data_IF_212825730592
#
_entry.id   IF_212825730592
#
_cell.length_a   1.000
_cell.length_b   1.000
_cell.length_c   1.000
_cell.angle_alpha   90.00
_cell.angle_beta   90.00
_cell.angle_gamma   90.00
#
_symmetry.space_group_name_H-M   'P 1'
#
loop_
_entity.id
_entity.type
_entity.pdbx_description
1 polymer ?
#
# COMPACT_ATOMS: atom_id res chain seq x y z
N UNK A 1 -4.86 12.99 -1.85
CA UNK A 1 -4.74 11.65 -1.83
C UNK A 1 -3.29 11.03 -2.04
N UNK A 2 -2.48 10.48 -2.02
CA UNK A 2 -0.83 9.76 -2.50
C UNK A 2 -1.16 9.53 -3.66
N UNK A 3 -2.09 8.84 -3.90
CA UNK A 3 -2.61 7.97 -5.53
C UNK A 3 -2.45 9.00 -6.38
N UNK A 4 -3.69 10.39 -6.46
CA UNK A 4 -4.06 11.43 -7.17
C UNK A 4 -3.00 12.32 -7.52
N UNK A 5 -2.02 12.47 -6.46
CA UNK A 5 -1.34 13.35 -6.38
C UNK A 5 0.52 13.42 -6.09
N UNK A 6 0.66 12.19 -5.83
CA UNK A 6 1.66 11.63 -5.34
C UNK A 6 2.87 11.69 -6.82
N UNK A 7 2.37 11.07 -7.68
CA UNK A 7 3.00 10.65 -9.39
C UNK A 7 3.74 12.05 -9.40
N UNK A 8 3.92 13.35 -9.63
CA UNK A 8 4.66 14.67 -9.80
C UNK A 8 5.31 14.99 -8.75
N UNK A 9 5.54 14.38 -7.72
CA UNK A 9 5.96 14.97 -6.59
C UNK A 9 7.28 14.22 -7.11
N UNK A 10 8.70 14.78 -5.84
CA UNK A 10 10.07 14.39 -5.76
C UNK A 10 9.81 13.70 -4.75
N UNK A 11 9.42 12.39 -4.95
CA UNK A 11 9.36 10.73 -4.06
C UNK A 11 9.91 9.39 -4.83
N UNK A 12 10.25 9.01 -4.03
CA UNK A 12 10.81 7.52 -4.31
C UNK A 12 9.70 6.55 -4.73
N UNK A 13 8.48 7.38 -4.29
CA UNK A 13 7.30 6.26 -4.39
C UNK A 13 6.32 6.09 -3.29
N UNK A 14 5.11 5.61 -3.36
CA UNK A 14 4.20 5.77 -2.19
C UNK A 14 4.13 4.70 -1.28
N UNK A 15 3.78 4.47 0.01
CA UNK A 15 2.62 3.38 0.61
C UNK A 15 1.56 3.90 0.94
N UNK A 16 0.19 3.21 0.17
CA UNK A 16 -0.63 3.10 0.45
C UNK A 16 -1.50 2.34 1.40
N UNK A 17 -1.74 2.91 2.35
CA UNK A 17 -2.61 2.17 3.37
C UNK A 17 -4.07 1.98 2.86
N UNK A 18 -5.27 0.89 3.10
CA UNK A 18 -6.29 0.85 2.53
C UNK A 18 -6.65 1.59 1.35
N UNK A 19 -6.00 1.91 0.54
CA UNK A 19 -6.06 3.20 -0.56
C UNK A 19 -7.73 3.02 -0.87
N UNK A 20 -8.19 3.96 -1.17
CA UNK A 20 -9.68 4.33 -1.14
C UNK A 20 -10.08 4.56 -2.67
N UNK A 21 -9.69 3.10 -3.47
CA UNK A 21 -9.65 3.29 -5.06
C UNK A 21 -10.90 3.67 -5.82
N UNK A 22 -12.15 3.67 -5.01
CA UNK A 22 -13.26 4.27 -5.56
C UNK A 22 -13.41 5.70 -6.02
N UNK A 23 -12.48 6.31 -5.16
CA UNK A 23 -11.78 7.75 -5.51
C UNK A 23 -11.16 8.40 -6.73
N UNK A 24 -10.22 6.84 -6.94
CA UNK A 24 -9.11 7.33 -7.66
C UNK A 24 -9.50 6.64 -9.26
N UNK A 25 -9.66 6.70 -10.44
CA UNK A 25 -9.43 5.94 -11.68
C UNK A 25 -8.48 5.58 -12.51
N UNK A 26 -8.58 4.67 -13.28
CA UNK A 26 -7.59 4.09 -14.04
C UNK A 26 -6.25 4.80 -14.42
N UNK A 27 -7.04 6.40 -14.99
CA UNK A 27 -5.58 7.56 -14.98
C UNK A 27 -5.03 8.03 -14.10
N UNK A 28 -5.19 7.61 -12.77
CA UNK A 28 -4.71 7.92 -11.99
C UNK A 28 -3.73 7.30 -12.13
N UNK A 29 -3.77 5.61 -11.92
CA UNK A 29 -3.09 4.68 -12.28
C UNK A 29 -1.84 4.38 -12.97
N UNK A 30 -2.49 4.69 -14.28
CA UNK A 30 -1.40 5.13 -15.55
C UNK A 30 -0.13 6.13 -15.33
N UNK A 31 -0.89 7.14 -14.96
CA UNK A 31 0.30 8.21 -13.96
C UNK A 31 1.63 7.90 -13.32
N UNK A 32 1.12 6.27 -12.43
CA UNK A 32 1.82 5.79 -11.79
C UNK A 32 3.15 5.32 -12.37
N UNK A 33 1.96 4.24 -13.51
CA UNK A 33 2.85 3.66 -14.38
C UNK A 33 3.66 4.68 -14.96
N UNK A 34 3.89 5.73 -15.90
CA UNK A 34 4.34 6.53 -16.54
C UNK A 34 5.65 6.88 -16.17
N UNK A 35 5.57 7.04 -14.61
CA UNK A 35 6.10 8.03 -13.54
C UNK A 35 7.31 7.21 -13.09
N UNK A 36 7.22 5.73 -13.47
CA UNK A 36 7.95 4.61 -13.26
C UNK A 36 8.85 4.16 -11.30
N UNK A 37 7.53 5.07 -10.13
CA UNK A 37 7.82 4.95 -9.08
C UNK A 37 7.43 4.00 -8.36
N UNK A 38 7.74 3.05 -7.00
CA UNK A 38 7.40 2.42 -6.71
C UNK A 38 5.95 2.48 -6.11
N UNK A 39 4.92 1.72 -5.76
CA UNK A 39 3.66 2.21 -5.41
C UNK A 39 3.29 0.79 -4.76
N UNK A 40 3.34 1.25 -3.02
CA UNK A 40 3.16 -0.32 -2.48
C UNK A 40 2.16 0.07 -1.63
N UNK A 41 1.40 -1.18 -2.07
CA UNK A 41 -0.39 -0.98 -1.20
C UNK A 41 -0.88 -1.95 0.16
N UNK A 42 -1.03 -1.48 1.37
CA UNK A 42 -1.04 -2.36 2.06
C UNK A 42 -2.89 -3.08 1.60
N UNK A 43 -3.74 -3.91 1.77
CA UNK A 43 -4.78 -3.87 1.56
C UNK A 43 -5.26 -5.28 2.86
N UNK A 44 -5.96 -4.76 3.68
CA UNK A 44 -6.45 -5.50 5.09
C UNK A 44 -7.05 -6.49 3.88
N UNK A 45 -7.01 -7.73 5.02
CA UNK A 45 -8.42 -9.06 3.99
C UNK A 45 -10.06 -8.77 4.20
N UNK A 46 -10.05 -8.41 5.55
CA UNK A 46 -11.31 -7.87 5.41
C UNK A 46 -11.99 -6.49 5.19
N UNK A 47 -11.42 -5.74 4.39
CA UNK A 47 -12.08 -4.40 4.06
C UNK A 47 -12.62 -4.43 3.31
N UNK A 48 -13.92 -3.74 3.54
CA UNK A 48 -15.24 -4.03 2.84
C UNK A 48 -15.65 -2.49 1.51
N UNK A 49 -13.98 -2.23 1.52
CA UNK A 49 -14.26 -0.94 -0.02
C UNK A 49 -13.66 -1.75 -0.90
N UNK A 50 -12.21 -2.37 -0.50
CA UNK A 50 -11.27 -3.05 -1.68
C UNK A 50 -11.04 -4.33 -1.55
N UNK A 51 -11.22 -5.54 -1.80
CA UNK A 51 -10.24 -7.16 -0.87
C UNK A 51 -9.17 -6.79 -2.11
N UNK A 52 -8.53 -7.52 -1.16
CA UNK A 52 -6.78 -7.72 -1.79
C UNK A 52 -7.09 -8.67 -3.58
N UNK A 53 -7.64 -9.30 -3.76
CA UNK A 53 -7.54 -9.79 -5.05
C UNK A 53 -7.80 -8.56 -5.86
N UNK A 54 -8.96 -8.06 -5.32
CA UNK A 54 -9.78 -6.78 -6.67
C UNK A 54 -8.64 -5.43 -6.68
N UNK A 55 -7.97 -5.48 -5.38
CA UNK A 55 -6.64 -4.41 -5.49
C UNK A 55 -5.83 -5.00 -7.11
N UNK A 56 -5.22 -6.53 -6.82
CA UNK A 56 -4.25 -7.11 -7.80
C UNK A 56 -4.80 -6.72 -8.87
N UNK A 57 -6.17 -7.01 -9.44
CA UNK A 57 -7.04 -6.53 -10.64
C UNK A 57 -6.54 -4.97 -11.02
N UNK A 58 -7.04 -3.99 -10.22
CA UNK A 58 -7.03 -2.80 -10.19
C UNK A 58 -5.77 -2.46 -10.61
N UNK A 59 -4.23 -2.67 -9.82
CA UNK A 59 -3.02 -2.27 -9.68
C UNK A 59 -2.28 -3.29 -10.76
N UNK A 60 -2.88 -3.71 -11.37
CA UNK A 60 -2.35 -4.47 -12.28
C UNK A 60 -1.52 -3.64 -13.73
N UNK A 61 -2.17 -2.66 -13.61
CA UNK A 61 -1.53 -1.30 -14.95
C UNK A 61 -0.44 -1.10 -14.87
N UNK A 62 -0.47 -0.88 -13.24
CA UNK A 62 1.38 -0.20 -12.61
C UNK A 62 2.04 -1.17 -12.30
N UNK A 63 3.34 -1.50 -13.72
CA UNK A 63 4.25 -2.62 -12.93
C UNK A 63 5.19 -2.44 -11.71
N UNK A 64 4.97 -1.84 -11.40
CA UNK A 64 5.96 -1.07 -10.29
C UNK A 64 4.94 -1.46 -8.69
N UNK A 65 4.08 -1.80 -9.32
CA UNK A 65 2.81 -1.69 -7.92
C UNK A 65 3.42 -3.12 -7.04
N UNK A 66 3.22 -2.77 -5.86
CA UNK A 66 2.89 -4.20 -4.55
C UNK A 66 2.27 -3.79 -3.97
N UNK A 67 1.40 -5.38 -4.26
CA UNK A 67 0.11 -5.38 -3.57
C UNK A 67 0.12 -6.48 -1.92
N UNK A 68 -0.06 -6.21 -0.82
CA UNK A 68 0.43 -7.02 0.09
C UNK A 68 -0.91 -6.83 1.40
N UNK A 69 -1.86 -8.18 0.78
CA UNK A 69 -2.51 -8.51 1.91
C UNK A 69 -2.49 -8.74 2.96
N UNK A 70 -3.36 -8.05 4.19
CA UNK A 70 -2.88 -8.51 5.14
C UNK A 70 -3.67 -9.58 6.03
N UNK A 71 -3.73 -10.64 6.31
CA UNK A 71 -4.77 -11.12 7.14
C UNK A 71 -5.07 -10.78 8.29
N UNK A 72 -6.16 -10.94 8.53
CA UNK A 72 -7.00 -10.65 9.90
C UNK A 72 -7.14 -9.26 10.15
N UNK A 73 -6.66 -8.52 9.04
CA UNK A 73 -6.60 -6.88 9.36
C UNK A 73 -8.29 -6.56 8.90
N UNK A 74 -9.05 -5.22 9.35
CA UNK A 74 -9.69 -4.18 8.92
C UNK A 74 -9.26 -3.23 8.29
N UNK A 75 -10.35 -2.23 7.47
CA UNK A 75 -9.78 -0.87 7.24
C UNK A 75 -8.76 -0.18 8.15
N UNK A 76 -9.11 0.04 9.21
CA UNK A 76 -8.87 0.99 9.97
C UNK A 76 -7.18 0.64 10.81
N UNK A 77 -6.71 -0.76 10.27
CA UNK A 77 -5.87 -1.33 11.26
C UNK A 77 -5.82 -1.27 12.76
N UNK A 78 -6.72 -2.01 13.26
CA UNK A 78 -7.10 -1.25 14.78
C UNK A 78 -6.51 -2.73 14.86
N UNK A 79 -5.51 -2.78 16.51
CA UNK A 79 -4.97 -3.96 17.39
C UNK A 79 -3.48 -4.24 16.51
N UNK A 80 -2.95 -4.49 17.59
CA UNK A 80 -1.44 -4.93 18.00
C UNK A 80 -1.07 -5.43 16.87
N UNK A 81 -1.19 -6.65 16.34
CA UNK A 81 -1.08 -7.78 15.51
C UNK A 81 -1.32 -7.18 13.97
N UNK A 82 -2.11 -6.20 13.82
CA UNK A 82 -2.39 -5.64 12.41
C UNK A 82 -1.50 -4.23 12.12
N UNK A 83 -1.48 -3.25 13.13
CA UNK A 83 -0.70 -2.39 13.23
C UNK A 83 0.61 -2.44 13.34
N UNK A 84 1.47 -4.06 13.94
CA UNK A 84 2.79 -4.46 13.82
C UNK A 84 3.14 -4.84 12.31
N UNK A 85 1.79 -5.47 11.80
CA UNK A 85 2.23 -6.06 10.86
C UNK A 85 2.75 -4.73 9.71
N UNK A 86 1.77 -3.85 9.21
CA UNK A 86 1.48 -2.52 8.62
C UNK A 86 2.91 -1.94 8.54
N UNK A 87 3.61 -2.00 10.33
CA UNK A 87 4.87 -0.90 10.63
C UNK A 87 5.90 -2.21 10.30
N UNK A 88 5.70 -3.01 10.26
CA UNK A 88 6.96 -3.86 9.62
C UNK A 88 6.91 -3.82 8.36
N UNK A 89 5.86 -4.07 7.53
CA UNK A 89 5.66 -4.14 5.80
C UNK A 89 6.40 -2.40 5.60
N UNK A 90 6.17 -1.57 6.17
CA UNK A 90 6.55 -0.32 6.21
C UNK A 90 7.59 -0.18 6.11
N UNK A 91 8.85 -0.72 7.17
CA UNK A 91 10.16 -0.74 7.52
C UNK A 91 10.69 -1.66 6.73
N UNK A 92 9.95 -2.72 6.24
CA UNK A 92 10.58 -4.15 5.34
C UNK A 92 11.32 -2.89 3.76
N UNK A 93 9.97 -2.29 3.72
CA UNK A 93 9.84 -1.12 2.10
C UNK A 93 11.07 -0.35 2.47
N UNK A 94 11.25 0.34 3.38
CA UNK A 94 12.13 1.82 3.76
C UNK A 94 13.38 1.49 4.05
N UNK A 95 13.67 0.87 5.11
CA UNK A 95 14.29 0.65 6.02
C UNK A 95 14.99 -0.76 6.31
N UNK A 96 15.11 -1.69 5.04
CA UNK A 96 15.12 -3.57 5.15
C UNK A 96 16.42 -4.01 6.25
N UNK A 97 17.75 -3.15 6.35
CA UNK A 97 18.15 -3.35 7.91
C UNK A 97 17.61 -3.06 9.16
N UNK A 98 16.75 -2.58 9.32
CA UNK A 98 15.95 -2.43 10.14
C UNK A 98 14.76 -3.51 10.82
N UNK A 99 14.49 -4.53 9.96
CA UNK A 99 13.23 -5.43 9.46
C UNK A 99 13.54 -6.60 10.20
N UNK A 100 12.77 -7.29 11.52
CA UNK A 100 11.91 -6.77 11.84
C UNK A 100 12.02 -5.43 12.83
N UNK A 101 11.01 -4.73 12.88
CA UNK A 101 10.61 -4.02 14.65
C UNK A 101 11.36 -5.38 15.91
N UNK A 102 11.67 -4.33 16.24
CA UNK A 102 11.94 -5.02 18.03
C UNK A 102 11.00 -4.97 18.43
N UNK A 103 10.57 -6.08 19.34
CA UNK A 103 9.29 -6.10 20.15
C UNK A 103 9.35 -5.83 21.86
N UNK A 104 10.61 -5.46 21.76
CA UNK A 104 10.69 -4.77 23.39
C UNK A 104 11.88 -3.41 23.33
N UNK A 105 12.06 -2.08 23.77
CA UNK A 105 13.35 -1.21 23.79
C UNK A 105 13.96 -1.37 25.19
#
# INVERSE_FOLDING_TARGET
>A
MAIKYGFDKDIAGAILLSPPLHRANESDLLKWADSGKQLIALIPEHDEYLAPKQAIERFSVVPEAQIIGVDGAKHLWVGEVATKRVMNEIVKAVAPASYPLADQY
#
